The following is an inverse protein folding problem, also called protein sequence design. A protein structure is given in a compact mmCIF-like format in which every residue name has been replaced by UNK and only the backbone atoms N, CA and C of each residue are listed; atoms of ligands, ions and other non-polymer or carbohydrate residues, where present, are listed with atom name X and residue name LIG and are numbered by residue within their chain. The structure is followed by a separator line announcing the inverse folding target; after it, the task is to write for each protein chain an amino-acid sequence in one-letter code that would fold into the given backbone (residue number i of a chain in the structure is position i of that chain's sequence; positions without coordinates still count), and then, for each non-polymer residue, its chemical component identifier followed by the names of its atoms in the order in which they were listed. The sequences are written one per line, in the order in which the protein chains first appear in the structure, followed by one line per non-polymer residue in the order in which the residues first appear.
data_IF_386076557432
#
_entry.id   IF_386076557432
#
_cell.length_a   1.000
_cell.length_b   1.000
_cell.length_c   1.000
_cell.angle_alpha   90.00
_cell.angle_beta   90.00
_cell.angle_gamma   90.00
#
_symmetry.space_group_name_H-M   'P 1'
#
loop_
_entity.id
_entity.type
_entity.pdbx_description
1 polymer ?
#
# COMPACT_ATOMS: atom_id res chain seq x y z
N UNK A 1 -11.13 -9.18 -10.34
CA UNK A 1 -9.94 -8.47 -10.41
C UNK A 1 -9.20 -8.62 -11.79
N UNK A 2 -9.53 -7.04 -12.11
CA UNK A 2 -9.27 -7.19 -13.91
C UNK A 2 -7.61 -7.18 -13.67
N UNK A 3 -6.93 -7.73 -14.96
CA UNK A 3 -5.42 -7.36 -15.32
C UNK A 3 -4.92 -5.88 -14.59
N UNK A 4 -5.40 -4.69 -14.93
CA UNK A 4 -5.05 -3.24 -14.42
C UNK A 4 -4.83 -3.37 -13.47
N UNK A 5 -6.40 -4.04 -12.90
CA UNK A 5 -6.28 -3.87 -10.73
C UNK A 5 -5.19 -5.05 -10.58
N UNK A 6 -4.72 -5.74 -10.61
CA UNK A 6 -3.49 -7.14 -10.69
C UNK A 6 -2.45 -5.93 -10.85
N UNK A 7 -2.27 -5.54 -11.61
CA UNK A 7 -0.93 -4.82 -12.23
C UNK A 7 -0.61 -3.64 -11.00
N UNK A 8 -1.50 -2.80 -10.91
CA UNK A 8 -1.52 -1.67 -10.26
C UNK A 8 -1.31 -2.23 -8.30
N UNK A 9 -1.75 -2.94 -7.71
CA UNK A 9 -1.72 -4.00 -6.66
C UNK A 9 -0.41 -4.38 -6.93
N UNK A 10 0.16 -5.35 -7.58
CA UNK A 10 1.37 -5.82 -7.70
C UNK A 10 2.47 -5.06 -7.75
N UNK A 11 2.14 -3.71 -8.31
CA UNK A 11 3.69 -2.60 -7.93
C UNK A 11 3.36 -2.21 -6.92
N UNK A 12 2.06 -1.71 -5.93
CA UNK A 12 2.20 -1.43 -4.60
C UNK A 12 3.12 -2.69 -4.00
N UNK A 13 2.52 -4.19 -3.80
CA UNK A 13 3.52 -4.81 -3.62
C UNK A 13 5.24 -5.04 -3.61
N UNK A 14 5.90 -4.97 -5.08
CA UNK A 14 7.25 -4.92 -4.95
C UNK A 14 7.56 -3.95 -4.58
N UNK A 15 7.34 -2.40 -4.32
CA UNK A 15 7.28 -1.66 -3.40
C UNK A 15 7.88 -1.89 -2.43
N UNK A 16 6.62 -2.69 -1.51
CA UNK A 16 7.00 -3.14 -0.16
C UNK A 16 7.88 -4.28 0.20
N UNK A 17 7.85 -5.11 -1.30
CA UNK A 17 8.97 -5.99 -0.49
C UNK A 17 10.13 -4.53 -0.53
N UNK A 18 10.66 -3.88 -1.21
CA UNK A 18 11.73 -3.41 -1.57
C UNK A 18 12.12 -2.18 -0.63
N UNK A 19 11.21 -2.31 0.49
CA UNK A 19 11.09 -0.90 1.39
C UNK A 19 10.75 0.36 1.39
N UNK A 20 10.10 0.47 -0.13
CA UNK A 20 10.05 2.07 -0.43
C UNK A 20 8.20 1.57 0.06
N UNK A 21 7.65 2.01 1.16
CA UNK A 21 6.49 2.21 1.95
C UNK A 21 5.82 3.23 1.35
N UNK A 22 6.68 4.66 1.23
CA UNK A 22 5.73 5.46 -0.18
C UNK A 22 5.29 5.39 -1.16
N UNK A 23 6.00 4.57 -2.08
CA UNK A 23 5.96 4.04 -3.15
C UNK A 23 4.25 2.98 -2.97
N UNK A 24 5.07 2.34 -2.23
CA UNK A 24 4.18 0.87 -1.91
C UNK A 24 2.18 1.47 -2.09
N UNK A 25 2.15 2.89 -0.61
CA UNK A 25 0.82 3.49 -0.90
C UNK A 25 0.69 4.07 -1.35
N UNK A 26 1.78 4.88 -2.18
CA UNK A 26 0.35 5.63 -3.71
C UNK A 26 0.36 4.44 -4.43
N UNK A 27 0.82 3.52 -4.98
CA UNK A 27 0.11 2.77 -5.68
C UNK A 27 -1.21 1.91 -5.13
N UNK A 28 -1.40 1.31 -4.11
CA UNK A 28 -2.50 1.13 -3.70
C UNK A 28 -3.62 1.84 -3.58
N UNK A 29 -3.32 3.46 -2.74
CA UNK A 29 -4.09 4.48 -3.08
C UNK A 29 -4.82 4.71 -4.27
N UNK A 30 -3.67 4.64 -5.72
CA UNK A 30 -4.45 5.07 -7.24
C UNK A 30 -5.02 3.55 -6.86
N UNK A 31 -4.84 2.08 -7.05
CA UNK A 31 -5.50 0.94 -7.23
C UNK A 31 -7.30 1.35 -6.53
N UNK A 32 -7.11 1.53 -5.65
CA UNK A 32 -8.61 2.15 -5.01
C UNK A 32 -9.04 3.26 -5.91
N UNK A 33 -8.57 4.00 -6.37
CA UNK A 33 -9.29 5.87 -7.32
C UNK A 33 -9.57 4.79 -8.13
N UNK A 34 -9.13 3.89 -9.15
CA UNK A 34 -9.41 3.32 -10.44
C UNK A 34 -10.69 2.55 -10.16
N UNK A 35 -10.23 1.55 -9.07
CA UNK A 35 -11.17 -0.02 -8.73
C UNK A 35 -11.39 0.11 -6.78
N UNK A 36 -12.11 1.08 -6.68
CA UNK A 36 -12.65 1.19 -5.31
C UNK A 36 -13.17 0.16 -4.46
N UNK A 37 -13.51 -1.31 -4.83
CA UNK A 37 -13.94 -2.53 -4.38
C UNK A 37 -12.23 -3.32 -4.26
N UNK A 38 -11.59 -2.98 -4.80
CA UNK A 38 -10.44 -3.87 -4.58
C UNK A 38 -9.85 -4.30 -2.84
N UNK A 39 -10.30 -5.13 -2.84
CA UNK A 39 -10.57 -5.98 -1.87
C UNK A 39 -8.32 -6.34 -0.62
N UNK A 40 -7.73 -6.44 -2.28
CA UNK A 40 -6.58 -6.42 -2.29
C UNK A 40 -6.24 -4.96 -1.58
N UNK A 41 -5.96 -4.00 -2.16
CA UNK A 41 -5.81 -2.59 -2.04
C UNK A 41 -6.35 -2.11 -0.32
N UNK A 42 -7.66 -2.40 -0.37
CA UNK A 42 -7.66 -1.58 0.75
C UNK A 42 -7.19 -2.43 2.28
N UNK A 43 -6.53 -3.76 2.12
CA UNK A 43 -6.59 -4.90 2.95
C UNK A 43 -4.97 -4.05 3.29
N UNK A 44 -4.18 -3.93 2.20
CA UNK A 44 -3.08 -3.47 2.45
C UNK A 44 -2.43 -2.05 2.82
N UNK A 45 -3.27 -1.14 2.57
CA UNK A 45 -3.55 0.28 2.84
C UNK A 45 -3.78 0.24 4.58
N UNK A 46 -4.90 -1.01 4.91
CA UNK A 46 -4.86 -1.39 6.41
C UNK A 46 -4.12 -1.33 7.12
N UNK A 47 -3.37 -2.74 6.50
CA UNK A 47 -1.57 -3.03 7.11
C UNK A 47 -1.11 -2.08 7.27
N UNK A 48 -0.44 -1.35 6.14
CA UNK A 48 0.39 -0.43 6.40
C UNK A 48 -0.27 0.88 7.51
N UNK A 49 -1.58 1.14 7.35
CA UNK A 49 -1.65 1.97 8.44
C UNK A 49 -1.50 1.68 9.95
N UNK A 50 -1.65 0.44 10.10
CA UNK A 50 -1.13 -0.34 11.48
C UNK A 50 0.19 -0.33 11.74
N UNK A 51 0.69 -0.52 11.05
CA UNK A 51 2.83 -0.55 10.95
C UNK A 51 3.19 0.98 11.52
N UNK A 52 2.29 1.66 10.86
CA UNK A 52 2.84 3.54 11.09
C UNK A 52 2.46 3.72 12.24
N UNK A 53 1.18 3.08 13.06
CA UNK A 53 0.58 3.68 14.04
C UNK A 53 1.78 2.79 15.70
N UNK A 54 2.52 1.76 15.07
CA UNK A 54 2.98 0.93 15.77
C UNK A 54 4.08 1.06 15.90
N UNK A 55 4.94 1.91 14.77
CA UNK A 55 6.54 2.42 14.76
C UNK A 55 6.85 3.37 16.03
N UNK A 56 8.27 2.57 16.89
CA UNK A 56 8.18 4.20 17.98
C UNK A 56 8.76 5.34 17.18
N UNK A 57 7.63 6.22 17.88
CA UNK A 57 8.18 7.27 17.57
C UNK A 57 9.44 7.87 17.32
N UNK A 58 10.29 7.70 16.52
CA UNK A 58 11.69 8.24 16.32
C UNK A 58 11.69 9.43 16.60
N UNK A 59 12.47 9.77 18.13
CA UNK A 59 12.60 10.52 18.71
C UNK A 59 13.95 11.27 18.37
N UNK A 60 13.75 12.27 17.84
CA UNK A 60 14.74 13.46 17.31
C UNK A 60 15.75 13.89 18.41
N UNK A 61 16.92 12.84 18.41
CA UNK A 61 18.25 13.65 19.31
C UNK A 61 18.54 14.66 19.33
#
# INVERSE_FOLDING_TARGET
MSYREMALANIGFCYSQIGDGIKSKEYYERTLKEFPESGLAKSALKMMSAMEKNAPQQNPL
#
